data_IF_378776035610
#
_entry.id   IF_378776035610
#
_cell.length_a   1.000
_cell.length_b   1.000
_cell.length_c   1.000
_cell.angle_alpha   90.00
_cell.angle_beta   90.00
_cell.angle_gamma   90.00
#
_symmetry.space_group_name_H-M   'P 1'
#
loop_
_entity.id
_entity.type
_entity.pdbx_description
1 polymer ?
#
# COMPACT_ATOMS: atom_id res chain seq x y z
N UNK A 1 -12.98 -5.02 -13.62
CA UNK A 1 -11.83 -5.42 -13.15
C UNK A 1 -10.10 -4.94 -13.99
N UNK A 2 -9.75 -3.77 -14.17
CA UNK A 2 -8.69 -4.07 -15.41
C UNK A 2 -6.98 -4.23 -13.80
N UNK A 3 -6.56 -5.09 -14.68
CA UNK A 3 -5.48 -5.07 -14.53
C UNK A 3 -5.04 -6.47 -13.39
N UNK A 4 -6.19 -7.08 -13.40
CA UNK A 4 -6.62 -8.19 -12.08
C UNK A 4 -6.23 -7.58 -11.04
N UNK A 5 -6.30 -6.01 -10.39
CA UNK A 5 -6.70 -6.40 -8.93
C UNK A 5 -8.03 -5.73 -8.97
N UNK A 6 -8.34 -6.84 -7.81
CA UNK A 6 -9.95 -6.30 -7.40
C UNK A 6 -9.01 -6.27 -5.60
N UNK A 7 -9.55 -4.73 -5.25
CA UNK A 7 -10.13 -4.37 -3.85
C UNK A 7 -11.44 -5.40 -3.42
N UNK A 8 -10.98 -6.06 -2.38
CA UNK A 8 -12.53 -6.29 -1.48
C UNK A 8 -12.78 -5.97 -0.40
N UNK A 9 -12.24 -5.06 0.09
CA UNK A 9 -12.30 -4.90 1.87
C UNK A 9 -11.21 -3.47 2.48
N UNK A 10 -11.36 -2.31 2.77
CA UNK A 10 -10.78 -1.85 3.16
C UNK A 10 -10.45 -1.92 4.94
N UNK A 11 -9.75 -1.70 5.94
CA UNK A 11 -10.10 -1.39 7.26
C UNK A 11 -9.36 0.51 7.24
N UNK A 12 -9.80 0.86 8.40
CA UNK A 12 -9.17 1.81 8.72
C UNK A 12 -9.97 2.11 10.41
N UNK A 13 -8.96 2.89 11.39
CA UNK A 13 -9.62 3.45 12.66
C UNK A 13 -10.60 4.52 12.80
N UNK A 14 -10.21 5.58 11.17
CA UNK A 14 -11.40 6.52 12.01
C UNK A 14 -12.59 6.28 11.75
N UNK A 15 -13.58 6.18 12.92
CA UNK A 15 -14.97 6.32 13.00
C UNK A 15 -15.64 6.97 11.96
N UNK A 16 -15.65 8.05 11.66
CA UNK A 16 -15.90 8.88 10.57
C UNK A 16 -16.32 7.70 8.83
N UNK A 17 -15.13 7.12 8.92
CA UNK A 17 -15.46 5.77 8.08
C UNK A 17 -15.57 4.58 7.85
N UNK A 18 -15.29 4.03 8.69
CA UNK A 18 -15.70 2.90 9.50
C UNK A 18 -17.34 2.58 9.10
N UNK A 19 -17.36 1.46 8.60
CA UNK A 19 -18.74 1.16 8.07
C UNK A 19 -19.63 1.62 7.05
N UNK A 20 -18.86 2.44 6.01
CA UNK A 20 -18.78 3.32 4.61
C UNK A 20 -18.57 2.08 3.98
N UNK A 21 -19.03 2.57 2.69
CA UNK A 21 -18.79 1.94 1.42
C UNK A 21 -17.58 2.71 0.29
N UNK A 22 -16.91 2.40 -0.61
CA UNK A 22 -16.15 3.40 -1.11
C UNK A 22 -16.40 2.93 -2.36
N UNK A 23 -16.35 2.92 -3.48
CA UNK A 23 -16.79 2.35 -5.11
C UNK A 23 -16.79 0.47 -4.22
N UNK A 24 -18.19 0.66 -3.87
CA UNK A 24 -18.13 -1.27 -3.86
C UNK A 24 -17.57 -1.90 -3.02
N UNK A 25 -16.41 -0.92 -2.14
CA UNK A 25 -15.68 -2.01 -0.97
C UNK A 25 -15.60 -1.76 0.23
N UNK A 26 -16.16 -2.22 1.16
CA UNK A 26 -16.89 -2.09 2.61
C UNK A 26 -15.21 -1.17 2.98
N UNK A 27 -15.61 -0.69 3.96
CA UNK A 27 -14.37 -0.56 4.91
C UNK A 27 -14.88 -0.86 6.60
N UNK A 28 -14.01 -1.52 6.89
CA UNK A 28 -14.20 -2.22 8.58
C UNK A 28 -13.19 -1.27 9.74
N UNK A 29 -13.50 -1.63 10.79
CA UNK A 29 -12.68 -1.30 12.18
C UNK A 29 -10.66 -2.07 11.54
N UNK A 30 -10.07 -1.95 12.04
CA UNK A 30 -8.76 -2.41 11.99
C UNK A 30 -8.53 -3.61 12.73
N UNK A 31 -9.27 -3.34 13.72
CA UNK A 31 -9.31 -4.70 15.06
C UNK A 31 -10.39 -6.14 14.29
N UNK A 32 -11.16 -5.64 13.15
CA UNK A 32 -11.48 -6.70 12.77
C UNK A 32 -10.83 -7.77 11.79
N UNK A 33 -9.19 -7.11 11.11
CA UNK A 33 -8.35 -7.26 10.02
C UNK A 33 -8.29 -9.00 10.67
N UNK A 34 -7.48 -9.40 11.78
CA UNK A 34 -7.58 -10.63 12.51
C UNK A 34 -8.52 -11.78 12.00
N UNK A 35 -9.69 -11.58 11.19
CA UNK A 35 -10.82 -12.20 10.69
C UNK A 35 -10.26 -12.51 8.83
N UNK A 36 -9.24 -12.23 8.54
CA UNK A 36 -9.18 -12.40 7.03
C UNK A 36 -8.58 -13.55 7.04
N UNK A 37 -8.26 -13.91 7.98
CA UNK A 37 -7.05 -15.37 7.55
C UNK A 37 -8.28 -16.37 6.98
N UNK A 38 -9.61 -16.70 6.80
CA UNK A 38 -10.52 -17.90 6.67
C UNK A 38 -10.85 -16.77 4.96
N UNK A 39 -10.12 -15.46 4.32
CA UNK A 39 -11.14 -15.29 3.35
C UNK A 39 -10.36 -15.28 1.99
N UNK A 40 -8.92 -15.90 2.02
CA UNK A 40 -8.12 -15.93 0.63
C UNK A 40 -7.63 -15.04 -0.09
N UNK A 41 -7.33 -13.77 0.87
CA UNK A 41 -6.78 -12.54 0.39
C UNK A 41 -5.70 -12.81 0.78
N UNK A 42 -4.66 -13.02 -0.49
CA UNK A 42 -3.19 -13.11 -0.34
C UNK A 42 -1.99 -11.39 -0.62
N UNK A 43 -2.75 -10.72 -0.77
CA UNK A 43 -2.10 -9.19 -1.03
C UNK A 43 -2.94 -8.19 -0.17
N UNK A 44 -1.97 -7.31 0.11
CA UNK A 44 -2.70 -5.93 1.21
C UNK A 44 -1.58 -4.72 0.62
N UNK A 45 -2.61 -3.93 0.93
CA UNK A 45 -2.19 -2.56 0.35
C UNK A 45 -1.72 -1.92 1.85
N UNK A 46 -0.37 -1.44 2.28
CA UNK A 46 -0.47 -0.38 3.29
C UNK A 46 -0.02 0.93 2.51
N UNK A 47 -1.18 1.69 3.15
CA UNK A 47 -1.13 3.21 2.46
C UNK A 47 -1.50 4.14 4.16
N UNK A 48 -0.81 3.42 5.28
CA UNK A 48 -0.88 4.22 6.56
C UNK A 48 -0.03 5.10 7.15
N UNK A 49 -0.19 5.77 7.97
CA UNK A 49 0.99 7.03 8.52
C UNK A 49 2.32 5.97 9.24
N UNK A 50 3.44 7.19 9.15
CA UNK A 50 4.58 5.76 9.43
C UNK A 50 4.85 4.92 10.70
N UNK A 51 4.70 6.04 11.28
CA UNK A 51 4.54 5.98 12.73
C UNK A 51 3.48 4.22 12.93
N UNK A 52 3.00 3.85 12.31
CA UNK A 52 1.64 2.30 12.18
C UNK A 52 2.08 1.40 11.49
N UNK A 53 2.99 1.64 10.07
CA UNK A 53 3.36 0.89 9.21
C UNK A 53 3.79 -0.38 9.66
N UNK A 54 4.69 -0.14 10.19
CA UNK A 54 5.04 -2.02 11.08
C UNK A 54 4.30 -2.79 11.33
N UNK A 55 3.26 -2.01 12.36
CA UNK A 55 2.36 -2.49 13.15
C UNK A 55 1.46 -3.48 12.36
N UNK A 56 0.90 -2.48 11.25
CA UNK A 56 -0.12 -2.59 10.92
C UNK A 56 0.00 -3.61 9.83
N UNK A 57 1.25 -3.62 9.37
CA UNK A 57 2.63 -4.78 8.07
C UNK A 57 2.27 -6.19 9.28
N UNK A 58 2.50 -6.25 10.44
CA UNK A 58 2.68 -7.37 11.04
C UNK A 58 0.63 -7.45 11.52
N UNK A 59 -0.03 -7.00 11.73
CA UNK A 59 -1.36 -7.65 11.82
C UNK A 59 -1.44 -8.22 10.71
N UNK A 60 -1.01 -7.55 9.14
CA UNK A 60 -1.45 -8.26 8.03
C UNK A 60 -0.83 -9.44 7.99
N UNK A 61 0.69 -9.86 7.79
CA UNK A 61 1.28 -10.64 8.05
C UNK A 61 0.47 -12.13 9.00
N UNK A 62 -0.61 -11.73 9.89
CA UNK A 62 -0.69 -12.89 11.53
C UNK A 62 -1.94 -13.19 10.68
N UNK A 63 -2.80 -11.81 9.79
CA UNK A 63 -4.36 -12.12 9.11
C UNK A 63 -3.82 -12.92 7.53
N UNK A 64 -2.59 -13.72 7.45
CA UNK A 64 -2.28 -14.36 6.59
C UNK A 64 -2.64 -13.74 5.03
N UNK A 65 -1.74 -12.35 5.07
CA UNK A 65 -1.36 -11.60 3.96
C UNK A 65 0.05 -12.36 3.59
N UNK A 66 0.13 -12.73 2.38
CA UNK A 66 1.94 -12.99 1.69
C UNK A 66 2.31 -12.03 1.10
N UNK A 67 2.10 -11.34 0.24
CA UNK A 67 2.23 -9.82 -0.09
C UNK A 67 1.64 -8.46 0.50
N UNK A 68 2.83 -7.86 0.79
CA UNK A 68 2.57 -6.55 0.77
C UNK A 68 2.89 -5.29 0.22
N UNK A 69 1.84 -4.51 -0.51
CA UNK A 69 2.24 -3.39 -1.64
C UNK A 69 2.59 -2.04 -0.91
N UNK A 70 3.48 -2.17 -0.12
CA UNK A 70 4.13 -0.94 0.63
C UNK A 70 4.05 0.69 0.13
N UNK A 71 3.31 1.68 0.13
CA UNK A 71 2.76 3.09 -0.18
C UNK A 71 3.54 3.57 1.05
N UNK A 72 3.90 3.34 2.29
CA UNK A 72 4.82 4.36 3.43
C UNK A 72 6.61 4.07 3.08
N UNK A 73 6.65 5.95 3.38
CA UNK A 73 8.53 5.67 3.23
C UNK A 73 9.06 4.46 3.84
N UNK A 74 8.58 3.93 5.24
CA UNK A 74 9.16 2.99 6.16
C UNK A 74 9.77 1.35 5.09
N UNK A 75 10.90 1.18 5.68
CA UNK A 75 11.09 -0.08 5.38
C UNK A 75 10.51 -1.21 6.00
N UNK A 76 9.45 -1.77 5.82
CA UNK A 76 8.97 -2.88 6.50
C UNK A 76 9.85 -4.13 6.36
N UNK A 77 10.05 -4.64 7.69
CA UNK A 77 10.70 -5.86 7.74
C UNK A 77 9.37 -7.09 8.05
N UNK A 78 9.44 -8.37 7.61
CA UNK A 78 8.61 -9.20 7.51
C UNK A 78 9.45 -10.79 7.63
N UNK A 79 9.07 -11.95 7.94
CA UNK A 79 9.33 -12.91 7.57
C UNK A 79 10.00 -13.16 5.75
N UNK A 80 10.68 -14.38 5.71
CA UNK A 80 11.12 -14.49 4.39
C UNK A 80 10.18 -15.24 3.40
N UNK A 81 9.07 -15.66 4.24
CA UNK A 81 7.67 -16.03 2.96
C UNK A 81 6.39 -14.78 3.03
N UNK A 82 7.15 -13.76 3.23
CA UNK A 82 6.24 -12.84 2.70
C UNK A 82 7.10 -11.88 1.93
N UNK A 83 6.28 -11.33 0.58
CA UNK A 83 7.08 -10.55 -0.61
C UNK A 83 6.40 -9.03 0.06
N UNK A 84 7.21 -7.95 -0.04
CA UNK A 84 7.03 -6.53 0.63
C UNK A 84 7.72 -5.66 -0.97
N UNK A 85 6.62 -5.18 -1.50
CA UNK A 85 6.91 -4.30 -2.44
C UNK A 85 6.64 -3.05 -2.17
N UNK A 86 7.92 -2.01 -1.96
CA UNK A 86 7.78 -0.39 -1.80
C UNK A 86 7.36 0.12 -3.10
N UNK A 87 6.52 0.96 -2.91
CA UNK A 87 6.22 2.06 -4.09
C UNK A 87 6.36 3.74 -3.46
N UNK A 88 7.02 4.79 -4.42
CA UNK A 88 6.66 6.04 -3.86
C UNK A 88 6.35 6.82 -5.39
N UNK A 89 5.80 7.65 -5.14
CA UNK A 89 5.34 8.56 -6.13
C UNK A 89 6.44 9.52 -6.85
N UNK A 90 6.76 9.83 -4.89
CA UNK A 90 8.31 10.87 -4.90
C UNK A 90 9.34 10.21 -5.68
N UNK A 91 9.75 9.31 -5.73
CA UNK A 91 10.67 8.35 -6.70
C UNK A 91 10.49 8.69 -7.99
N UNK A 92 9.03 8.28 -8.43
CA UNK A 92 9.05 8.40 -9.79
C UNK A 92 8.60 10.04 -10.30
N UNK A 93 8.46 10.72 -9.40
CA UNK A 93 7.95 12.18 -10.13
C UNK A 93 9.39 12.40 -10.37
N UNK A 94 11.09 11.89 -9.08
CA UNK A 94 11.70 12.64 -9.20
C UNK A 94 12.84 12.20 -10.07
N UNK A 95 12.38 11.20 -10.54
CA UNK A 95 13.25 10.20 -11.76
C UNK A 95 12.37 10.99 -13.76
N UNK A 96 11.29 11.52 -13.02
CA UNK A 96 10.46 12.58 -14.21
C UNK A 96 11.31 13.89 -14.14
N UNK A 97 11.32 14.35 -13.11
CA UNK A 97 12.15 15.82 -12.85
C UNK A 97 13.41 15.60 -13.58
N UNK A 98 14.52 14.41 -13.20
CA UNK A 98 15.86 14.61 -13.21
C UNK A 98 15.81 14.37 -14.87
N UNK A 99 15.53 13.55 -15.70
CA UNK A 99 15.40 13.82 -17.15
C UNK A 99 14.50 14.58 -17.87
N UNK A 100 13.57 15.79 -17.25
CA UNK A 100 13.19 16.55 -18.23
C UNK A 100 14.47 17.98 -17.75
N UNK A 101 14.87 17.65 -16.78
CA UNK A 101 15.90 18.34 -16.99
C UNK A 101 17.09 18.49 -17.14
N UNK A 102 17.39 17.15 -18.11
CA UNK A 102 18.39 16.83 -18.63
C UNK A 102 18.29 17.54 -20.18
N UNK A 103 16.84 16.93 -20.40
CA UNK A 103 16.37 17.50 -21.90
C UNK A 103 16.58 19.02 -22.17
N UNK A 104 16.03 19.69 -20.81
CA UNK A 104 16.28 21.58 -21.35
C UNK A 104 17.61 21.63 -21.28
N UNK A 105 18.66 21.09 -20.75
CA UNK A 105 19.84 21.71 -20.42
C UNK A 105 20.49 21.34 -22.32
N UNK A 106 20.17 20.33 -22.93
CA UNK A 106 20.99 20.00 -24.34
C UNK A 106 20.43 20.45 -25.37
N UNK A 107 18.96 21.05 -25.14
CA UNK A 107 18.05 22.39 -26.07
C UNK A 107 19.13 23.51 -26.07
N UNK A 108 19.25 24.00 -24.62
CA UNK A 108 19.89 25.10 -24.41
C UNK A 108 21.23 25.38 -24.97
N UNK A 109 22.14 23.96 -25.17
CA UNK A 109 23.56 24.39 -25.75
C UNK A 109 23.81 24.10 -27.37
N UNK A 110 22.63 23.83 -28.08
CA UNK A 110 22.47 24.26 -29.69
C UNK A 110 21.62 25.63 -29.88
#
# INVERSE_FOLDING_TARGET
KQYGLNVVKAFDIDPAVVGREILDVPIHHIDDFKLMREEGVEIGILTVPTESAQQVANLMVEGGIRAIWNFTPVRIKTPDDVVVQNTSLYAHLAVMFNRLHEIKQREKTY
#
